data_IF_728913651478
#
_entry.id   IF_728913651478
#
_cell.length_a   1.000
_cell.length_b   1.000
_cell.length_c   1.000
_cell.angle_alpha   90.00
_cell.angle_beta   90.00
_cell.angle_gamma   90.00
#
_symmetry.space_group_name_H-M   'P 1'
#
loop_
_entity.id
_entity.type
_entity.pdbx_description
1 polymer ?
#
# COMPACT_ATOMS: atom_id res chain seq x y z
N UNK A 1 -13.95 8.00 -10.18
CA UNK A 1 -13.41 7.11 -9.02
C UNK A 1 -13.56 6.50 -8.03
N UNK A 2 -13.76 5.73 -7.65
CA UNK A 2 -14.23 4.90 -6.31
C UNK A 2 -13.33 6.01 -5.09
N UNK A 3 -13.64 5.48 -4.20
CA UNK A 3 -13.09 5.96 -2.87
C UNK A 3 -11.85 5.22 -2.75
N UNK A 4 -11.85 3.25 -3.08
CA UNK A 4 -10.79 2.87 -2.93
C UNK A 4 -9.59 3.33 -3.93
N UNK A 5 -10.25 3.11 -5.41
CA UNK A 5 -9.16 4.15 -6.69
C UNK A 5 -8.28 5.52 -6.17
N UNK A 6 -9.25 6.34 -5.38
CA UNK A 6 -8.49 7.57 -5.38
C UNK A 6 -7.57 7.39 -4.01
N UNK A 7 -7.84 6.46 -3.30
CA UNK A 7 -7.08 6.57 -1.87
C UNK A 7 -5.56 5.38 -2.51
N UNK A 8 -5.82 4.31 -3.18
CA UNK A 8 -4.66 3.88 -3.74
C UNK A 8 -4.23 4.37 -4.81
N UNK A 9 -3.91 5.50 -5.64
CA UNK A 9 -3.61 6.15 -6.41
C UNK A 9 -2.39 6.63 -6.48
N UNK A 10 -1.84 6.52 -4.96
CA UNK A 10 -0.88 6.96 -4.37
C UNK A 10 0.48 5.69 -4.51
N UNK A 11 -0.32 4.35 -3.76
CA UNK A 11 0.17 3.13 -4.01
C UNK A 11 0.16 2.35 -5.57
N UNK A 12 0.63 3.51 -6.37
CA UNK A 12 0.88 2.13 -7.57
C UNK A 12 2.60 1.75 -7.88
N UNK A 13 2.16 0.46 -7.90
CA UNK A 13 3.51 -0.52 -8.63
C UNK A 13 4.19 0.01 -9.24
N UNK A 14 4.69 1.61 -9.51
CA UNK A 14 5.26 1.95 -10.50
C UNK A 14 7.19 2.12 -9.80
N UNK A 15 7.95 0.74 -10.09
CA UNK A 15 8.87 0.74 -9.43
C UNK A 15 8.91 -0.42 -8.32
N UNK A 16 7.72 -1.46 -8.23
CA UNK A 16 7.56 -1.80 -7.01
C UNK A 16 8.90 -3.22 -7.53
N UNK A 17 9.36 -3.67 -6.51
CA UNK A 17 10.48 -4.87 -6.56
C UNK A 17 9.72 -6.13 -6.68
N UNK A 18 9.47 -7.06 -7.50
CA UNK A 18 9.19 -8.39 -7.90
C UNK A 18 10.15 -9.29 -7.45
N UNK A 19 10.33 -9.96 -6.84
CA UNK A 19 11.63 -11.45 -6.91
C UNK A 19 10.31 -12.64 -6.66
N UNK A 20 10.37 -13.59 -7.62
CA UNK A 20 10.51 -15.49 -7.30
C UNK A 20 11.40 -15.63 -6.09
N UNK A 21 11.24 -16.52 -5.04
CA UNK A 21 11.91 -17.40 -4.26
C UNK A 21 11.55 -18.58 -4.50
N UNK A 22 12.45 -18.89 -4.76
CA UNK A 22 12.94 -20.71 -4.73
C UNK A 22 13.97 -21.37 -4.11
N UNK A 23 13.22 -22.23 -3.03
CA UNK A 23 14.13 -22.19 -1.80
C UNK A 23 13.83 -24.05 -1.30
N UNK A 24 14.81 -24.56 -0.93
CA UNK A 24 14.32 -25.95 -0.12
C UNK A 24 14.52 -26.06 1.09
N UNK A 25 13.68 -26.74 2.09
CA UNK A 25 14.41 -26.55 3.39
C UNK A 25 15.80 -27.10 3.58
N UNK A 26 16.22 -26.32 4.77
CA UNK A 26 15.77 -25.51 5.88
C UNK A 26 16.04 -24.28 5.59
N UNK A 27 15.03 -22.69 5.43
CA UNK A 27 15.52 -21.54 4.90
C UNK A 27 14.64 -20.51 6.00
N UNK A 28 14.95 -19.48 6.60
CA UNK A 28 14.98 -18.73 7.14
C UNK A 28 15.74 -17.39 7.51
N UNK A 29 14.27 -16.48 6.92
CA UNK A 29 15.14 -15.19 6.80
C UNK A 29 14.47 -14.00 7.59
N UNK A 30 15.65 -12.85 7.78
CA UNK A 30 15.32 -12.03 8.82
C UNK A 30 14.60 -10.75 8.38
N UNK A 31 13.11 -10.28 7.96
CA UNK A 31 13.29 -8.93 6.42
C UNK A 31 13.23 -8.16 7.92
N UNK A 32 13.72 -7.21 7.50
CA UNK A 32 14.11 -5.38 7.81
C UNK A 32 14.38 -4.72 6.88
N UNK A 33 13.44 -4.77 5.71
CA UNK A 33 13.36 -3.77 4.33
C UNK A 33 13.01 -2.29 4.61
N UNK A 34 12.35 -2.07 5.87
CA UNK A 34 11.10 -1.34 5.79
C UNK A 34 10.59 -0.89 4.69
N UNK A 35 9.91 -1.85 3.57
CA UNK A 35 9.19 -1.35 3.28
C UNK A 35 7.32 -1.28 3.68
N UNK A 36 7.63 0.16 3.17
CA UNK A 36 5.82 -0.03 3.42
C UNK A 36 4.72 -1.08 3.43
N UNK A 37 4.82 -1.67 2.39
CA UNK A 37 3.65 -2.95 1.84
C UNK A 37 4.69 -3.87 1.12
N UNK A 38 4.74 -4.84 1.56
CA UNK A 38 4.85 -6.24 1.18
C UNK A 38 3.97 -7.09 1.06
N UNK A 39 3.79 -8.05 -0.17
CA UNK A 39 2.63 -8.82 -0.56
C UNK A 39 3.68 -10.09 -0.82
N UNK A 40 3.19 -11.43 0.03
CA UNK A 40 3.34 -12.52 -0.55
C UNK A 40 2.80 -13.26 -0.58
N UNK A 41 2.94 -13.88 -1.89
CA UNK A 41 2.26 -14.99 -2.71
C UNK A 41 2.90 -16.18 -2.71
N UNK A 42 2.21 -17.02 -1.85
CA UNK A 42 2.99 -18.48 -2.26
C UNK A 42 2.03 -19.11 -2.96
N UNK A 43 3.07 -20.30 -4.00
CA UNK A 43 2.88 -21.09 -4.89
C UNK A 43 3.08 -22.41 -4.95
N UNK A 44 3.68 -22.55 -4.06
CA UNK A 44 4.38 -23.92 -3.67
C UNK A 44 4.63 -24.33 -2.32
N UNK A 45 4.73 -25.13 -1.96
CA UNK A 45 5.13 -25.74 -0.26
C UNK A 45 4.57 -24.90 0.87
N UNK A 46 5.23 -24.56 1.53
CA UNK A 46 4.52 -23.72 2.95
C UNK A 46 5.39 -22.94 3.17
N UNK A 47 4.90 -21.71 3.72
CA UNK A 47 6.10 -20.83 4.84
C UNK A 47 5.31 -20.07 6.11
N UNK A 48 6.03 -19.36 6.79
CA UNK A 48 5.66 -19.12 8.00
C UNK A 48 6.32 -17.84 8.23
N UNK A 49 5.63 -16.96 8.74
CA UNK A 49 5.41 -15.28 9.08
C UNK A 49 5.69 -15.59 10.10
N UNK A 50 6.56 -14.76 11.11
CA UNK A 50 6.98 -14.51 12.53
C UNK A 50 6.51 -13.02 13.30
N UNK A 51 5.89 -12.61 13.53
CA UNK A 51 6.25 -11.05 13.69
C UNK A 51 7.38 -10.60 15.40
N UNK A 52 7.51 -9.58 15.35
CA UNK A 52 8.42 -9.35 16.67
C UNK A 52 7.69 -9.61 17.90
N UNK A 53 6.33 -9.69 17.69
CA UNK A 53 5.03 -9.51 18.92
C UNK A 53 5.43 -11.07 19.24
N UNK A 54 5.67 -11.48 18.02
CA UNK A 54 5.19 -13.68 18.35
C UNK A 54 4.18 -13.90 17.69
N UNK A 55 3.13 -12.99 16.82
CA UNK A 55 2.05 -13.34 15.83
C UNK A 55 2.68 -14.60 15.29
N UNK A 56 1.81 -15.68 14.65
CA UNK A 56 2.17 -16.40 14.12
C UNK A 56 1.29 -16.98 12.49
N UNK A 57 1.88 -16.70 11.17
CA UNK A 57 0.78 -16.89 10.15
C UNK A 57 1.31 -17.73 9.61
N UNK A 58 1.09 -19.07 9.47
CA UNK A 58 0.75 -20.27 8.42
C UNK A 58 0.37 -19.73 7.17
N UNK A 59 1.52 -19.88 5.94
CA UNK A 59 1.12 -19.55 4.80
C UNK A 59 0.89 -21.18 3.96
N UNK A 60 0.18 -21.15 2.95
CA UNK A 60 -0.08 -22.10 2.30
C UNK A 60 0.00 -22.09 0.72
N UNK A 61 0.34 -23.19 -0.52
CA UNK A 61 0.02 -22.82 -1.67
C UNK A 61 -1.14 -21.58 -2.11
N UNK A 62 -1.38 -20.39 -2.95
CA UNK A 62 -2.46 -19.36 -2.84
C UNK A 62 -2.27 -18.76 -1.94
N UNK A 63 -2.42 -18.52 -0.58
CA UNK A 63 -2.49 -17.79 0.26
C UNK A 63 -1.57 -16.62 -0.22
N UNK A 64 -2.07 -15.31 -0.06
CA UNK A 64 -1.90 -14.03 -0.10
C UNK A 64 -1.57 -13.28 1.40
N UNK A 65 -0.61 -12.98 2.08
CA UNK A 65 -0.09 -12.32 2.80
C UNK A 65 0.28 -11.40 2.32
N UNK A 66 0.08 -9.81 3.59
CA UNK A 66 0.13 -8.81 3.30
C UNK A 66 0.95 -8.07 4.58
N UNK A 67 2.17 -7.97 4.59
CA UNK A 67 2.61 -7.19 5.58
C UNK A 67 3.18 -5.75 5.30
N UNK A 68 2.84 -5.03 6.42
CA UNK A 68 2.26 -3.64 6.20
C UNK A 68 3.47 -2.84 7.54
N UNK A 69 4.13 -1.81 6.85
CA UNK A 69 4.91 -0.89 7.95
C UNK A 69 6.44 -1.23 8.18
N UNK A 70 6.90 -1.17 8.64
CA UNK A 70 8.37 -1.25 9.01
C UNK A 70 8.78 -2.08 10.75
N UNK A 71 7.73 -2.65 10.75
CA UNK A 71 8.01 -3.74 11.66
C UNK A 71 8.62 -4.71 10.67
N UNK A 72 9.97 -5.72 11.40
CA UNK A 72 10.62 -6.47 11.17
C UNK A 72 9.98 -7.92 11.98
N UNK A 73 10.41 -9.00 10.64
CA UNK A 73 9.62 -10.15 10.93
C UNK A 73 10.55 -11.66 10.49
N UNK A 74 10.31 -12.68 11.10
CA UNK A 74 10.99 -13.52 10.36
C UNK A 74 9.62 -14.38 9.18
N UNK A 75 10.60 -14.40 7.81
CA UNK A 75 10.09 -15.40 6.98
C UNK A 75 10.50 -16.83 7.10
N UNK A 76 9.87 -17.71 7.20
CA UNK A 76 10.94 -19.22 6.98
C UNK A 76 9.94 -20.51 6.64
N UNK A 77 10.80 -21.46 6.26
CA UNK A 77 10.46 -22.55 6.52
C UNK A 77 9.45 -23.38 7.43
N UNK A 78 10.37 -22.85 8.51
CA UNK A 78 9.70 -23.88 9.81
C UNK A 78 10.33 -22.47 11.05
N UNK A 79 9.57 -21.92 12.35
CA UNK A 79 9.92 -20.64 12.78
C UNK A 79 10.99 -21.35 13.60
N UNK A 80 11.25 -22.84 13.69
CA UNK A 80 12.71 -23.17 14.41
C UNK A 80 13.93 -23.32 13.98
N UNK A 81 13.82 -22.71 12.50
CA UNK A 81 15.15 -22.46 12.45
C UNK A 81 15.66 -21.03 12.38
N UNK A 82 16.63 -21.31 12.61
CA UNK A 82 17.80 -20.00 12.88
C UNK A 82 17.34 -19.18 11.46
N UNK A 83 17.72 -17.78 11.64
CA UNK A 83 18.02 -17.33 10.54
C UNK A 83 19.21 -17.10 9.56
N UNK A 84 19.37 -17.20 8.58
CA UNK A 84 20.22 -17.06 7.68
C UNK A 84 20.50 -16.17 6.85
N UNK A 85 19.58 -15.21 6.24
CA UNK A 85 19.71 -14.12 5.92
C UNK A 85 18.97 -13.22 6.42
N UNK A 86 19.43 -11.48 6.65
CA UNK A 86 18.52 -10.48 6.60
C UNK A 86 18.52 -10.18 5.17
N UNK A 87 17.10 -9.18 4.98
CA UNK A 87 16.93 -8.26 4.17
C UNK A 87 16.93 -6.97 4.62
N UNK A 88 17.59 -6.28 4.07
CA UNK A 88 17.79 -4.86 4.72
C UNK A 88 17.22 -3.94 3.47
N UNK A 89 16.49 -2.91 3.84
CA UNK A 89 16.31 -1.60 3.20
C UNK A 89 17.22 -1.59 2.02
N UNK A 90 16.33 -0.89 0.47
CA UNK A 90 17.23 -1.30 -1.03
C UNK A 90 17.24 -2.80 -1.22
N UNK A 91 16.37 -4.10 -0.75
CA UNK A 91 16.47 -5.24 -1.21
C UNK A 91 18.08 -5.73 -1.37
N UNK A 92 19.33 -5.02 -0.43
CA UNK A 92 19.80 -5.96 0.23
C UNK A 92 20.04 -7.01 1.16
N UNK A 93 20.60 -7.88 0.19
CA UNK A 93 20.36 -9.68 0.64
C UNK A 93 21.88 -9.56 1.47
N UNK A 94 22.01 -10.00 2.86
CA UNK A 94 23.63 -10.65 3.45
C UNK A 94 23.01 -12.06 4.38
N UNK A 95 24.27 -12.22 4.61
CA UNK A 95 24.36 -12.99 6.01
C UNK A 95 24.47 -12.30 7.01
N UNK A 96 24.12 -13.34 7.99
CA UNK A 96 24.37 -12.68 9.93
C UNK A 96 25.50 -12.18 9.52
N UNK A 97 26.58 -12.11 9.02
CA UNK A 97 27.62 -11.69 9.25
C UNK A 97 28.54 -10.69 8.18
N UNK A 98 26.86 -10.18 7.42
CA UNK A 98 27.54 -9.12 6.53
C UNK A 98 27.57 -9.18 5.00
N UNK A 99 27.61 -10.52 5.07
CA UNK A 99 28.41 -11.01 3.28
C UNK A 99 27.20 -10.81 2.69
N UNK A 100 26.82 -10.21 0.99
CA UNK A 100 26.77 -9.98 0.65
C UNK A 100 26.01 -11.00 -0.27
N UNK A 101 24.66 -11.67 -0.50
CA UNK A 101 24.00 -12.37 -0.85
C UNK A 101 23.34 -12.26 -2.46
N UNK A 102 23.18 -11.22 -2.59
CA UNK A 102 22.34 -11.04 -3.85
C UNK A 102 22.77 -11.46 -5.29
N UNK A 103 23.48 -11.79 -5.54
CA UNK A 103 24.55 -12.91 -6.64
C UNK A 103 24.67 -14.20 -6.20
N UNK A 104 24.69 -14.71 -5.61
CA UNK A 104 25.30 -15.57 -5.06
C UNK A 104 23.84 -16.80 -4.92
N UNK A 105 23.01 -16.21 -4.52
CA UNK A 105 21.62 -16.51 -4.51
C UNK A 105 20.68 -16.68 -5.75
N UNK A 106 21.54 -15.84 -6.50
CA UNK A 106 20.54 -15.23 -8.38
C UNK A 106 20.23 -16.79 -8.79
N UNK A 107 19.07 -17.49 -8.78
CA UNK A 107 19.45 -18.40 -9.61
C UNK A 107 18.59 -18.36 -10.79
N UNK A 108 17.69 -16.85 -11.43
CA UNK A 108 17.79 -17.21 -12.29
C UNK A 108 16.78 -15.39 -13.05
N UNK A 109 15.97 -15.40 -13.91
CA UNK A 109 15.14 -14.61 -14.20
C UNK A 109 14.40 -14.03 -12.85
N UNK A 110 14.65 -12.81 -12.35
CA UNK A 110 14.10 -12.51 -11.18
C UNK A 110 13.46 -13.20 -9.92
N UNK A 111 14.47 -14.15 -9.90
CA UNK A 111 14.51 -15.18 -9.01
C UNK A 111 15.87 -15.59 -8.12
N UNK A 112 15.61 -15.66 -6.91
CA UNK A 112 16.65 -15.89 -5.79
C UNK A 112 15.88 -17.37 -4.63
N UNK A 113 17.40 -17.47 -4.40
CA UNK A 113 16.90 -18.83 -3.72
C UNK A 113 18.03 -19.35 -3.68
N UNK A 114 18.04 -20.61 -2.61
CA UNK A 114 19.07 -21.52 -3.52
C UNK A 114 19.33 -23.06 -3.69
N UNK A 115 18.50 -22.85 -4.39
CA UNK A 115 18.09 -24.13 -5.75
C UNK A 115 17.15 -23.03 -6.93
N UNK A 116 17.44 -23.57 -8.27
CA UNK A 116 16.50 -23.37 -9.15
C UNK A 116 15.07 -23.63 -9.44
N UNK A 117 14.95 -24.91 -8.75
CA UNK A 117 13.23 -25.47 -7.90
C UNK A 117 13.19 -25.90 -7.31
N UNK A 118 12.95 -24.96 -5.99
CA UNK A 118 12.84 -25.10 -4.80
C UNK A 118 11.40 -25.94 -4.58
N UNK A 119 11.47 -26.74 -3.51
CA UNK A 119 9.79 -27.09 -2.99
C UNK A 119 8.93 -25.91 -2.53
N UNK A 120 9.11 -24.65 -1.77
CA UNK A 120 8.97 -23.66 -1.65
C UNK A 120 9.35 -22.93 -2.38
N UNK A 121 8.11 -21.99 -2.68
CA UNK A 121 8.28 -21.27 -3.94
C UNK A 121 7.01 -20.07 -3.54
N UNK A 122 7.16 -18.81 -3.89
CA UNK A 122 6.58 -17.73 -3.63
C UNK A 122 7.15 -16.47 -4.50
N UNK A 123 5.80 -15.46 -4.39
CA UNK A 123 6.12 -14.38 -4.97
C UNK A 123 5.89 -13.15 -3.97
N UNK A 124 7.27 -12.15 -3.99
CA UNK A 124 7.32 -11.21 -3.21
C UNK A 124 7.52 -10.06 -4.38
N UNK A 125 6.54 -8.98 -3.39
CA UNK A 125 6.37 -7.77 -4.05
C UNK A 125 6.51 -6.61 -2.82
N UNK A 126 7.62 -6.39 -2.92
CA UNK A 126 7.73 -5.10 -2.08
C UNK A 126 7.46 -3.87 -2.96
N UNK A 127 6.21 -2.46 -2.53
CA UNK A 127 6.03 -1.06 -2.33
C UNK A 127 7.37 -0.98 -1.68
N UNK A 128 7.77 0.35 -2.40
CA UNK A 128 8.75 1.36 -2.09
C UNK A 128 8.42 2.87 -1.37
N UNK A 129 7.34 2.54 -2.58
CA UNK A 129 6.80 3.90 -2.40
C UNK A 129 5.92 4.65 -1.41
N UNK A 130 6.39 5.83 -0.21
CA UNK A 130 5.26 6.18 0.85
C UNK A 130 4.29 7.21 -0.03
N UNK A 131 3.23 7.40 0.30
CA UNK A 131 2.24 8.43 0.22
C UNK A 131 1.38 8.35 0.87
N UNK A 132 1.26 9.72 1.59
CA UNK A 132 0.23 10.32 2.42
C UNK A 132 -1.58 9.56 2.21
N UNK A 133 -1.51 9.88 0.86
CA UNK A 133 -2.94 9.17 0.41
C UNK A 133 -2.76 7.89 1.04
N UNK A 134 -2.32 6.79 0.35
CA UNK A 134 -1.89 5.83 0.51
C UNK A 134 -2.15 5.45 2.22
N UNK A 135 -1.13 6.04 2.85
CA UNK A 135 -0.94 5.70 4.31
C UNK A 135 -2.23 5.52 5.11
N UNK A 136 -3.59 6.68 4.69
CA UNK A 136 -4.93 6.02 5.14
C UNK A 136 -5.48 4.50 5.20
N UNK A 137 -4.97 4.30 3.70
CA UNK A 137 -5.35 2.31 3.97
C UNK A 137 -4.50 1.79 4.03
N UNK A 138 -3.36 1.76 4.50
CA UNK A 138 -2.20 1.23 5.08
C UNK A 138 -2.91 1.52 6.43
N UNK A 139 -3.11 2.29 6.71
CA UNK A 139 -3.04 2.52 8.75
C UNK A 139 -4.40 1.77 8.79
N UNK A 140 -5.47 1.49 8.10
CA UNK A 140 -6.15 0.71 8.20
C UNK A 140 -5.97 -0.80 9.07
N UNK A 141 -5.12 -1.44 7.89
CA UNK A 141 -4.55 -3.09 7.86
C UNK A 141 -4.20 -3.04 9.03
N UNK A 142 -4.12 -4.66 9.42
CA UNK A 142 -3.55 -4.84 10.86
C UNK A 142 -1.60 -4.95 9.87
N UNK A 143 -0.78 -5.48 10.84
CA UNK A 143 0.55 -5.33 10.78
C UNK A 143 0.78 -6.64 10.07
N UNK A 144 0.38 -7.94 10.00
CA UNK A 144 0.08 -8.85 8.87
C UNK A 144 -1.61 -9.11 9.09
N UNK A 145 -1.76 -8.87 7.28
CA UNK A 145 -3.31 -10.01 6.91
C UNK A 145 -2.42 -10.79 5.62
N UNK A 146 -3.74 -11.96 6.13
CA UNK A 146 -3.32 -13.24 5.38
C UNK A 146 -5.13 -13.47 4.66
N UNK A 147 -4.74 -13.72 3.40
CA UNK A 147 -6.26 -14.12 2.61
C UNK A 147 -5.85 -15.46 2.15
N UNK A 148 -6.82 -16.39 2.69
CA UNK A 148 -7.16 -17.68 2.18
C UNK A 148 -6.85 -18.41 0.89
N UNK A 149 -6.42 -19.19 0.38
CA UNK A 149 -6.72 -19.55 -1.03
C UNK A 149 -8.27 -19.66 -0.91
N UNK A 150 -8.84 -20.47 -0.35
CA UNK A 150 -10.18 -20.48 -0.15
C UNK A 150 -10.99 -19.43 0.17
N UNK A 151 -10.68 -18.20 0.22
CA UNK A 151 -11.46 -17.38 0.60
C UNK A 151 -11.63 -16.31 -0.27
N UNK A 152 -10.92 -16.29 -1.77
CA UNK A 152 -11.07 -15.49 -2.65
C UNK A 152 -10.55 -16.50 -4.12
N UNK A 153 -11.04 -16.21 -5.40
CA UNK A 153 -11.04 -16.73 -6.38
C UNK A 153 -10.31 -15.48 -7.51
N UNK A 154 -9.06 -15.66 -7.44
CA UNK A 154 -8.82 -14.80 -8.72
C UNK A 154 -7.46 -15.69 -9.08
N UNK A 155 -7.37 -15.23 -10.85
CA UNK A 155 -6.04 -15.83 -11.32
C UNK A 155 -5.21 -15.25 -11.20
N UNK A 156 -4.69 -13.84 -10.79
CA UNK A 156 -3.52 -12.53 -10.95
C UNK A 156 -2.44 -13.67 -9.93
N UNK A 157 -2.69 -14.08 -8.86
CA UNK A 157 -1.39 -14.53 -8.45
C UNK A 157 -0.89 -15.72 -9.41
N UNK A 158 -1.20 -16.40 -10.14
CA UNK A 158 -0.98 -17.41 -11.08
C UNK A 158 -0.22 -16.87 -12.14
N UNK A 159 -0.44 -15.72 -12.67
CA UNK A 159 -0.83 -15.11 -13.89
C UNK A 159 0.63 -14.28 -12.99
N UNK A 160 1.36 -13.70 -11.78
CA UNK A 160 1.93 -12.98 -11.52
C UNK A 160 2.95 -13.98 -11.59
N UNK A 161 2.55 -15.28 -10.87
CA UNK A 161 4.47 -16.01 -10.67
C UNK A 161 4.85 -16.73 -12.32
N UNK A 162 4.06 -16.40 -13.01
CA UNK A 162 4.36 -16.69 -14.44
C UNK A 162 5.12 -15.68 -14.71
N UNK A 163 4.30 -14.75 -15.02
CA UNK A 163 5.00 -13.76 -15.73
C UNK A 163 6.48 -13.08 -15.08
N UNK A 164 6.59 -13.08 -13.76
CA UNK A 164 7.67 -12.63 -13.04
C UNK A 164 8.90 -13.46 -13.30
N UNK A 165 8.47 -14.55 -13.90
CA UNK A 165 9.96 -15.43 -14.40
C UNK A 165 9.88 -15.36 -15.69
N UNK A 166 9.72 -14.09 -16.83
CA UNK A 166 9.63 -13.77 -17.96
C UNK A 166 10.98 -12.36 -17.75
N UNK A 167 11.10 -12.34 -18.71
CA UNK A 167 11.64 -10.93 -19.68
C UNK A 167 11.42 -10.85 -20.73
N UNK A 168 11.22 -9.44 -21.29
CA UNK A 168 11.11 -8.77 -22.20
C UNK A 168 10.99 -7.58 -22.20
N UNK A 169 10.60 -6.70 -23.78
CA UNK A 169 9.87 -5.43 -23.75
C UNK A 169 9.00 -5.48 -23.14
N UNK A 170 8.86 -4.51 -22.34
CA UNK A 170 7.07 -3.92 -21.53
C UNK A 170 6.74 -4.50 -20.14
N UNK A 171 8.07 -5.46 -19.87
CA UNK A 171 7.65 -6.41 -18.99
C UNK A 171 7.43 -5.95 -17.08
N UNK A 172 8.26 -4.47 -17.22
CA UNK A 172 8.06 -3.98 -15.92
C UNK A 172 6.48 -3.21 -16.06
N UNK A 173 6.02 -2.92 -16.99
CA UNK A 173 5.08 -2.22 -16.81
C UNK A 173 4.19 -3.16 -16.84
N UNK A 174 4.11 -4.31 -17.57
CA UNK A 174 3.15 -5.05 -17.43
C UNK A 174 2.85 -5.56 -15.86
N UNK A 175 4.38 -6.38 -15.50
CA UNK A 175 4.14 -6.64 -13.77
C UNK A 175 3.60 -5.35 -12.85
N UNK A 176 3.82 -3.82 -13.16
CA UNK A 176 3.15 -3.00 -12.44
C UNK A 176 1.68 -3.22 -12.33
N UNK A 177 0.76 -3.63 -13.97
CA UNK A 177 -0.41 -3.49 -13.52
C UNK A 177 -0.87 -4.78 -13.26
N UNK A 178 -0.20 -5.77 -13.42
CA UNK A 178 -0.59 -6.87 -11.97
C UNK A 178 -1.02 -6.71 -11.00
N UNK A 179 0.38 -6.48 -10.53
CA UNK A 179 0.51 -5.89 -8.70
C UNK A 179 -0.46 -4.55 -8.57
N UNK A 180 -0.83 -3.60 -9.21
CA UNK A 180 -2.09 -3.10 -9.19
C UNK A 180 -3.06 -3.68 -9.05
N UNK A 181 -3.65 -4.20 -9.63
CA UNK A 181 -4.86 -4.89 -9.77
C UNK A 181 -5.12 -6.12 -8.52
N UNK A 182 -3.64 -6.65 -8.68
CA UNK A 182 -3.41 -8.08 -7.00
C UNK A 182 -3.86 -7.03 -5.56
N UNK A 183 -2.82 -6.34 -5.70
CA UNK A 183 -3.26 -5.21 -4.43
C UNK A 183 -4.47 -4.82 -4.32
N UNK A 184 -5.38 -4.26 -5.12
CA UNK A 184 -6.76 -3.76 -5.19
C UNK A 184 -7.78 -5.06 -4.87
N UNK A 185 -7.92 -5.88 -5.32
CA UNK A 185 -8.56 -7.54 -5.33
C UNK A 185 -8.23 -8.21 -3.47
N UNK A 186 -7.11 -8.24 -3.34
CA UNK A 186 -6.63 -8.09 -1.82
C UNK A 186 -7.54 -7.50 -1.21
N UNK A 187 -7.31 -5.93 -1.06
CA UNK A 187 -7.96 -4.89 -0.26
C UNK A 187 -9.35 -4.86 -0.80
N UNK A 188 -10.12 -5.25 -1.55
CA UNK A 188 -11.42 -5.44 -1.28
C UNK A 188 -11.97 -6.33 -0.91
N UNK A 189 -11.27 -8.14 -0.76
CA UNK A 189 -11.73 -9.19 -0.55
C UNK A 189 -11.55 -8.78 1.31
N UNK A 190 -10.40 -8.54 1.78
CA UNK A 190 -10.21 -8.54 3.08
C UNK A 190 -11.44 -7.27 3.41
N UNK A 191 -11.60 -6.03 3.11
CA UNK A 191 -12.40 -5.40 3.27
C UNK A 191 -13.92 -5.75 3.51
N UNK A 192 -14.45 -6.40 2.81
CA UNK A 192 -15.50 -7.03 2.84
C UNK A 192 -15.74 -7.93 3.48
N UNK A 193 -14.97 -8.54 4.00
CA UNK A 193 -14.62 -9.73 5.27
C UNK A 193 -14.74 -9.14 6.36
N UNK A 194 -13.83 -8.32 6.62
CA UNK A 194 -13.69 -7.84 7.93
C UNK A 194 -14.66 -7.17 8.58
N UNK A 195 -14.54 -7.94 10.27
CA UNK A 195 -15.25 -7.59 11.47
C UNK A 195 -15.85 -6.38 11.43
N UNK A 196 -14.48 -5.97 10.90
CA UNK A 196 -14.37 -4.02 11.27
C UNK A 196 -13.22 -3.35 9.94
N UNK A 197 -14.78 -3.76 8.90
CA UNK A 197 -14.12 -2.35 7.96
C UNK A 197 -13.42 -1.00 8.11
N UNK A 198 -12.36 -0.53 7.64
CA UNK A 198 -12.49 0.82 8.04
C UNK A 198 -13.77 1.88 7.57
N UNK A 199 -13.98 3.01 8.63
CA UNK A 199 -14.72 3.58 8.87
C UNK A 199 -15.12 4.51 7.28
N UNK A 200 -14.03 4.90 6.32
CA UNK A 200 -14.72 5.28 5.06
C UNK A 200 -14.88 4.45 3.78
N UNK A 201 -14.47 2.36 4.53
CA UNK A 201 -15.26 2.08 3.56
C UNK A 201 -15.98 1.46 3.41
N UNK A 202 -17.00 1.33 4.96
CA UNK A 202 -18.63 1.50 4.73
C UNK A 202 -19.33 2.97 4.74
N UNK A 203 -18.63 3.84 4.83
CA UNK A 203 -18.87 5.48 4.53
C UNK A 203 -19.55 5.51 2.80
N UNK A 204 -18.25 4.32 1.72
CA UNK A 204 -18.64 4.98 0.50
C UNK A 204 -19.52 4.30 0.18
N UNK A 205 -20.49 2.90 0.92
CA UNK A 205 -21.30 2.46 0.62
C UNK A 205 -23.23 2.86 1.03
N UNK A 206 -22.66 4.28 2.31
CA UNK A 206 -24.16 5.06 2.10
C UNK A 206 -24.32 5.70 1.24
N UNK A 207 -25.74 5.90 0.67
CA UNK A 207 -26.57 6.36 -0.32
C UNK A 207 -26.10 7.36 -0.69
N UNK A 208 -25.82 8.69 0.79
CA UNK A 208 -25.93 10.06 1.01
C UNK A 208 -24.23 10.69 1.13
N UNK A 209 -23.71 9.76 1.59
CA UNK A 209 -22.24 9.76 2.24
C UNK A 209 -21.52 9.20 0.84
N UNK A 210 -21.25 8.00 0.25
CA UNK A 210 -20.51 7.38 -0.66
C UNK A 210 -20.73 8.32 -2.18
N UNK A 211 -21.32 9.11 -2.42
CA UNK A 211 -21.72 9.99 -3.80
C UNK A 211 -20.93 11.77 -3.20
N UNK A 212 -21.06 11.84 -1.80
CA UNK A 212 -20.01 12.89 -1.56
C UNK A 212 -18.38 12.86 -1.83
N UNK A 213 -18.31 11.98 -0.93
CA UNK A 213 -17.11 11.55 -1.16
C UNK A 213 -16.25 11.16 -2.50
N UNK A 214 -17.08 10.48 -3.53
CA UNK A 214 -16.61 10.23 -4.74
C UNK A 214 -16.29 12.11 -5.33
N UNK A 215 -17.50 12.77 -4.94
CA UNK A 215 -17.49 14.41 -5.48
C UNK A 215 -16.12 14.83 -5.06
N UNK A 216 -15.73 14.32 -3.64
CA UNK A 216 -14.48 14.89 -3.05
C UNK A 216 -13.08 14.43 -3.53
N UNK A 217 -13.09 13.40 -3.80
CA UNK A 217 -11.82 12.11 -4.15
C UNK A 217 -11.44 13.10 -5.69
N UNK A 218 -12.89 12.84 -6.81
CA UNK A 218 -12.32 13.70 -8.05
C UNK A 218 -12.36 14.64 -8.79
N UNK A 219 -12.91 15.51 -7.24
CA UNK A 219 -12.69 17.15 -7.39
C UNK A 219 -12.10 17.52 -6.27
N UNK A 220 -10.78 17.29 -5.92
CA UNK A 220 -10.65 18.35 -4.65
C UNK A 220 -10.23 19.88 -5.04
N UNK A 221 -9.72 19.93 -6.06
CA UNK A 221 -9.75 21.50 -6.46
C UNK A 221 -11.25 22.69 -6.12
N UNK A 222 -12.50 21.97 -6.69
CA UNK A 222 -13.49 22.25 -6.11
C UNK A 222 -13.90 23.15 -5.11
N UNK A 223 -14.48 24.36 -5.00
CA UNK A 223 -14.43 25.26 -3.69
C UNK A 223 -16.03 24.73 -3.08
N UNK A 224 -15.70 23.34 -2.89
CA UNK A 224 -16.62 22.96 -1.82
C UNK A 224 -17.01 23.23 -0.91
N UNK A 225 -18.60 23.40 -0.25
CA UNK A 225 -18.93 23.70 0.78
C UNK A 225 -20.18 22.54 1.28
N UNK A 226 -20.32 22.68 2.59
CA UNK A 226 -21.29 22.12 3.29
C UNK A 226 -22.71 21.58 2.53
N UNK A 227 -22.68 22.98 2.05
CA UNK A 227 -24.17 23.37 1.33
C UNK A 227 -24.25 22.73 -0.11
N UNK A 228 -23.23 22.81 -0.90
CA UNK A 228 -23.16 23.02 -2.26
C UNK A 228 -23.21 21.03 -1.97
N UNK A 229 -22.37 20.10 -1.46
CA UNK A 229 -22.60 19.33 -0.93
C UNK A 229 -23.25 18.48 -0.91
N UNK A 230 -24.42 18.89 0.32
CA UNK A 230 -25.60 18.44 0.73
C UNK A 230 -26.69 18.70 -0.66
N UNK A 231 -26.63 19.55 -1.17
CA UNK A 231 -27.78 19.63 -2.66
C UNK A 231 -27.21 18.42 -3.64
N UNK A 232 -25.89 18.19 -3.88
CA UNK A 232 -25.31 17.41 -4.68
C UNK A 232 -25.64 16.02 -4.50
N UNK A 233 -26.37 15.67 -3.63
CA UNK A 233 -26.47 14.27 -3.27
C UNK A 233 -28.11 14.50 -2.45
N UNK A 234 -28.90 15.63 -2.73
CA UNK A 234 -30.14 15.50 -2.70
C UNK A 234 -30.55 15.41 -1.00
N UNK A 235 -29.97 15.84 -0.24
CA UNK A 235 -30.50 16.24 1.01
C UNK A 235 -30.25 17.77 1.95
N UNK A 236 -30.90 18.23 3.27
CA UNK A 236 -30.50 19.10 4.03
C UNK A 236 -28.95 19.35 4.60
N UNK A 237 -28.71 20.66 4.47
CA UNK A 237 -26.74 20.89 5.50
C UNK A 237 -26.92 20.17 6.50
N UNK A 238 -28.10 20.16 7.14
CA UNK A 238 -28.15 19.34 8.20
C UNK A 238 -27.73 18.10 8.43
N UNK A 239 -28.87 17.69 7.84
CA UNK A 239 -28.85 16.38 7.73
C UNK A 239 -27.85 15.50 7.04
N UNK A 240 -27.35 15.99 5.62
CA UNK A 240 -25.68 15.83 5.27
C UNK A 240 -24.78 16.10 6.27
N UNK A 241 -24.44 16.92 7.20
CA UNK A 241 -23.04 17.05 7.81
C UNK A 241 -23.10 16.00 8.56
N UNK A 242 -24.58 16.14 9.75
CA UNK A 242 -24.37 14.60 10.58
C UNK A 242 -23.91 13.04 9.80
N UNK A 243 -24.82 13.35 8.86
CA UNK A 243 -24.81 11.84 8.18
C UNK A 243 -22.72 11.09 8.39
N UNK A 244 -22.54 12.70 7.25
CA UNK A 244 -21.08 12.56 7.11
C UNK A 244 -20.36 12.18 8.01
N UNK A 245 -20.26 13.34 9.24
CA UNK A 245 -19.82 13.12 10.30
C UNK A 245 -19.95 11.82 10.96
N UNK A 246 -21.03 11.33 11.16
CA UNK A 246 -20.96 9.96 11.64
C UNK A 246 -20.77 8.88 10.77
N UNK A 247 -20.48 9.00 9.88
CA UNK A 247 -19.71 7.75 8.68
C UNK A 247 -18.73 8.05 8.91
N UNK A 248 -18.17 8.83 8.66
CA UNK A 248 -16.60 9.68 8.46
C UNK A 248 -15.63 9.73 9.30
N UNK A 249 -16.43 9.92 10.11
CA UNK A 249 -15.82 10.33 11.83
C UNK A 249 -15.23 12.25 12.14
N UNK A 250 -15.40 12.48 10.89
CA UNK A 250 -15.16 14.17 10.87
C UNK A 250 -15.53 14.80 10.06
N UNK A 251 -16.28 16.23 10.29
CA UNK A 251 -17.35 17.08 9.79
C UNK A 251 -16.66 17.18 7.84
N UNK A 252 -17.25 16.81 6.89
CA UNK A 252 -17.16 17.12 5.41
C UNK A 252 -15.69 18.14 5.04
N UNK A 253 -15.52 19.27 5.93
CA UNK A 253 -14.89 20.41 5.10
C UNK A 253 -13.36 19.82 6.28
N UNK A 254 -13.21 19.40 6.83
CA UNK A 254 -12.15 19.15 7.82
C UNK A 254 -11.49 17.89 6.80
N UNK A 255 -12.46 16.53 6.61
CA UNK A 255 -11.81 15.59 6.05
C UNK A 255 -11.51 16.32 3.82
N UNK A 256 -12.16 17.25 3.58
CA UNK A 256 -11.74 18.21 2.49
C UNK A 256 -10.42 17.97 2.51
N UNK A 257 -9.81 19.37 3.93
CA UNK A 257 -8.93 20.16 3.97
C UNK A 257 -7.53 18.93 4.28
N UNK A 258 -8.20 18.00 5.06
CA UNK A 258 -6.74 16.70 5.39
C UNK A 258 -6.65 15.96 3.85
N UNK A 259 -7.78 15.91 2.96
CA UNK A 259 -7.67 15.11 1.96
C UNK A 259 -6.45 15.95 1.13
N UNK A 260 -6.80 17.16 0.97
CA UNK A 260 -6.29 18.21 -0.29
C UNK A 260 -5.05 18.46 0.52
N UNK A 261 -4.42 18.50 1.94
CA UNK A 261 -2.77 18.14 2.11
C UNK A 261 -2.48 16.75 1.93
N UNK A 262 -3.25 16.16 1.96
CA UNK A 262 -2.63 14.50 1.52
C UNK A 262 -1.75 14.48 0.17
N UNK A 263 -3.09 14.95 -0.69
CA UNK A 263 -2.19 15.26 -2.21
C UNK A 263 -1.46 16.23 -1.96
N UNK A 264 -1.03 17.34 -1.31
CA UNK A 264 -0.34 18.57 -1.49
C UNK A 264 1.07 17.48 -1.18
N UNK A 265 0.67 17.57 -0.74
CA UNK A 265 2.40 16.48 0.30
C UNK A 265 3.10 14.96 -0.54
N UNK A 266 1.97 14.09 -1.25
CA UNK A 266 2.06 13.62 -2.43
C UNK A 266 2.86 14.37 -3.92
N UNK A 267 2.22 15.74 -4.15
CA UNK A 267 2.53 16.12 -5.06
C UNK A 267 4.15 16.83 -4.80
N UNK A 268 3.86 17.43 -3.52
CA UNK A 268 5.87 17.69 -3.60
C UNK A 268 6.67 16.70 -3.41
N UNK A 269 6.51 15.31 -3.35
CA UNK A 269 7.51 14.67 -3.69
C UNK A 269 7.90 13.77 -4.80
N UNK A 270 6.57 14.23 -5.53
CA UNK A 270 6.64 13.09 -6.90
C UNK A 270 7.11 14.57 -8.31
N UNK A 271 6.44 15.82 -7.64
CA UNK A 271 7.30 16.96 -8.76
C UNK A 271 8.02 17.64 -8.38
N UNK A 272 8.37 18.29 -9.48
CA UNK A 272 8.91 20.01 -9.70
C UNK A 272 8.46 20.63 -9.53
N UNK A 273 7.15 20.67 -9.64
CA UNK A 273 6.09 21.54 -8.91
C UNK A 273 6.15 22.58 -8.20
N UNK A 274 5.91 23.90 -8.77
CA UNK A 274 5.91 25.23 -8.07
C UNK A 274 4.77 25.07 -6.63
N UNK A 275 5.32 25.59 -5.77
CA UNK A 275 4.46 25.97 -4.33
C UNK A 275 2.78 26.42 -4.98
N UNK A 276 2.96 26.98 -5.63
CA UNK A 276 1.42 27.91 -5.99
C UNK A 276 1.04 26.87 -7.12
N UNK A 277 1.48 26.08 -8.07
CA UNK A 277 1.16 24.94 -9.04
C UNK A 277 0.29 24.35 -7.80
N UNK A 278 1.09 23.25 -7.08
CA UNK A 278 0.38 22.57 -6.01
C UNK A 278 -0.56 23.13 -5.43
N UNK A 279 -0.58 24.27 -4.82
CA UNK A 279 -1.69 25.05 -4.15
C UNK A 279 -3.03 25.06 -5.15
N UNK A 280 -3.17 26.03 -6.62
CA UNK A 280 -4.56 25.77 -7.47
C UNK A 280 -4.79 23.88 -7.68
N UNK A 281 -3.86 22.91 -7.66
CA UNK A 281 -4.33 21.58 -7.57
C UNK A 281 -4.73 21.15 -7.01
N UNK A 282 -4.55 21.24 -5.63
CA UNK A 282 -5.44 20.81 -4.51
C UNK A 282 -6.33 21.94 -4.00
N UNK A 283 -6.85 23.07 -4.35
CA UNK A 283 -7.95 23.89 -4.46
C UNK A 283 -7.63 24.54 -3.70
N UNK A 284 -6.04 25.10 -2.79
CA UNK A 284 -6.10 26.80 -2.34
C UNK A 284 -6.00 27.70 -3.24
N UNK A 285 -6.86 28.77 -2.96
CA UNK A 285 -6.19 30.08 -3.63
C UNK A 285 -5.56 30.84 -3.76
N UNK A 286 -4.58 30.65 -2.71
CA UNK A 286 -2.97 31.03 -2.53
C UNK A 286 -2.01 30.00 -1.78
N UNK A 287 -0.62 30.26 -2.47
CA UNK A 287 0.59 29.75 -1.93
C UNK A 287 0.66 29.70 -0.41
N UNK A 288 0.36 30.81 -0.02
CA UNK A 288 0.26 31.12 1.21
C UNK A 288 -0.89 30.40 2.18
N UNK A 289 -2.04 30.53 1.75
CA UNK A 289 -3.10 29.42 2.55
C UNK A 289 -2.88 28.07 2.37
N UNK A 290 -2.39 27.64 1.48
CA UNK A 290 -1.73 26.02 1.67
C UNK A 290 -0.39 25.75 2.91
N UNK A 291 0.54 26.67 2.32
CA UNK A 291 2.05 27.03 3.39
C UNK A 291 0.78 26.90 4.63
N UNK A 292 0.24 28.01 5.33
CA UNK A 292 -0.73 27.55 6.19
C UNK A 292 -1.25 26.48 7.00
N UNK A 293 -1.93 26.39 5.91
CA UNK A 293 -2.68 24.89 6.72
C UNK A 293 -1.62 23.58 6.45
N UNK A 294 -1.08 23.32 5.49
CA UNK A 294 0.16 22.49 5.63
C UNK A 294 1.14 22.52 6.84
N UNK A 295 1.76 23.81 7.64
CA UNK A 295 2.12 23.77 8.47
C UNK A 295 1.55 23.86 9.77
N UNK A 296 0.49 23.73 9.65
CA UNK A 296 -0.20 23.52 11.30
C UNK A 296 -0.60 21.68 10.82
N UNK A 297 -0.73 21.20 9.42
CA UNK A 297 -0.85 19.81 9.78
C UNK A 297 -0.08 19.16 10.12
N UNK A 298 1.19 19.18 8.93
CA UNK A 298 2.77 18.64 9.17
C UNK A 298 3.69 18.77 10.19
N UNK A 299 3.19 20.18 10.90
CA UNK A 299 4.68 20.95 11.44
C UNK A 299 5.61 21.57 11.00
N UNK A 300 5.77 21.35 9.63
CA UNK A 300 6.76 21.47 8.24
C UNK A 300 6.49 22.46 7.32
N UNK A 301 6.53 23.48 6.93
CA UNK A 301 6.07 24.06 5.50
C UNK A 301 6.50 23.08 4.06
N UNK A 302 5.76 23.52 3.45
CA UNK A 302 5.69 22.48 2.06
C UNK A 302 7.59 22.64 1.37
N UNK A 303 8.08 23.31 1.50
CA UNK A 303 9.46 23.58 0.93
C UNK A 303 10.30 22.87 1.76
N UNK A 304 9.90 22.46 3.58
CA UNK A 304 10.79 22.00 3.97
C UNK A 304 10.68 20.85 4.07
N UNK A 305 9.57 20.26 3.53
CA UNK A 305 8.93 18.46 3.39
C UNK A 305 8.98 17.98 2.08
N UNK A 306 9.31 18.71 1.39
CA UNK A 306 9.88 18.37 0.08
C UNK A 306 11.49 18.15 0.27
N UNK A 307 12.16 19.26 0.72
CA UNK A 307 13.65 19.07 0.90
C UNK A 307 14.02 18.08 1.80
N UNK A 308 13.17 17.12 3.00
CA UNK A 308 13.55 16.16 4.09
C UNK A 308 13.02 14.48 2.85
N UNK A 309 12.66 14.61 1.38
CA UNK A 309 11.85 13.54 0.66
C UNK A 309 13.42 13.58 -0.06
N UNK A 310 14.32 14.10 -0.92
CA UNK A 310 14.89 14.35 -1.65
C UNK A 310 16.71 14.13 -0.92
N UNK A 311 16.41 13.84 -0.12
CA UNK A 311 18.14 13.82 0.96
C UNK A 311 17.33 11.96 1.47
#
# INVERSE_FOLDING_TARGET
MDVLGGLLDGVRARGAFVLRLSLNPPWSMRIQDDAPLTLICVTAGSAVIVTECGDRFDLRPGDVAVARGTEHYLFAADPATAPQVVIHPGNRCTTLRGEDLRFEMSVGVRTWGNTAVGADRAVICAYEGRSEVSSRVLNALPTVLVLRAEDWTTPLVGLLAVEAGRDGPGQEAYLDRLLDLLLMDVLRTWFDRAERAPVWWEADRDPVVGPALRLIYNNPEHPWTVANLAASVGCSRAVFARKFTGAVGEPPIAFLTGWRLALAADLLRGSGDTIASVARRVGYSTPFALSSAFKRAYGVSPNVHRAQLSG
#
